data_IF_859921228591
#
_entry.id   IF_859921228591
#
_cell.length_a   1.000
_cell.length_b   1.000
_cell.length_c   1.000
_cell.angle_alpha   90.00
_cell.angle_beta   90.00
_cell.angle_gamma   90.00
#
_symmetry.space_group_name_H-M   'P 1'
#
loop_
_entity.id
_entity.type
_entity.pdbx_description
1 polymer ?
#
# COMPACT_ATOMS: atom_id res chain seq x y z
N UNK A 1 -5.97 -5.71 19.93
CA UNK A 1 -5.60 -6.31 19.48
C UNK A 1 -4.36 -6.30 18.18
N UNK A 2 -2.89 -5.67 18.64
CA UNK A 2 -2.11 -5.80 17.20
C UNK A 2 -2.28 -7.27 16.44
N UNK A 3 -2.36 -6.94 15.31
CA UNK A 3 -2.55 -7.95 13.69
C UNK A 3 -1.42 -8.11 13.70
N UNK A 4 -0.79 -9.47 14.26
CA UNK A 4 0.75 -10.24 14.37
C UNK A 4 -0.19 -10.87 12.73
N UNK A 5 1.04 -10.30 11.70
CA UNK A 5 0.62 -11.00 10.25
C UNK A 5 1.55 -13.01 10.50
N UNK A 6 0.53 -13.66 9.97
CA UNK A 6 0.76 -14.70 10.03
C UNK A 6 2.50 -15.03 8.94
N UNK A 7 3.74 -15.98 9.20
CA UNK A 7 4.38 -16.39 8.02
C UNK A 7 3.81 -16.21 6.48
N UNK A 8 2.82 -17.12 6.45
CA UNK A 8 2.08 -17.36 4.89
C UNK A 8 1.51 -16.14 4.42
N UNK A 9 0.91 -15.06 5.50
CA UNK A 9 0.15 -13.71 5.02
C UNK A 9 1.57 -13.05 4.37
N UNK A 10 2.87 -13.17 5.85
CA UNK A 10 4.22 -12.42 5.45
C UNK A 10 4.35 -12.20 3.77
N UNK A 11 4.76 -14.02 3.32
CA UNK A 11 5.32 -14.45 2.48
C UNK A 11 4.35 -14.02 1.12
N UNK A 12 2.98 -14.41 1.22
CA UNK A 12 2.18 -13.71 0.07
C UNK A 12 1.93 -12.43 -0.06
N UNK A 13 1.94 -11.31 0.58
CA UNK A 13 2.04 -10.02 0.54
C UNK A 13 3.38 -9.64 0.19
N UNK A 14 4.80 -9.67 0.80
CA UNK A 14 6.06 -9.90 0.26
C UNK A 14 5.98 -10.17 -1.30
N UNK A 15 5.59 -11.11 -1.98
CA UNK A 15 5.12 -11.65 -3.01
C UNK A 15 4.66 -10.38 -4.52
N UNK A 16 3.26 -10.13 -3.72
CA UNK A 16 2.24 -9.48 -4.14
C UNK A 16 2.83 -8.15 -4.50
N UNK A 17 3.42 -7.15 -3.04
CA UNK A 17 4.27 -5.59 -3.18
C UNK A 17 5.12 -6.03 -4.51
N UNK A 18 6.17 -7.14 -4.43
CA UNK A 18 7.06 -6.97 -5.41
C UNK A 18 6.29 -7.55 -6.61
N UNK A 19 5.52 -7.91 -6.94
CA UNK A 19 4.68 -8.15 -8.47
C UNK A 19 4.19 -6.82 -8.73
N UNK A 20 3.28 -6.31 -7.78
CA UNK A 20 2.82 -4.79 -8.14
C UNK A 20 3.46 -3.72 -8.62
N UNK A 21 5.13 -3.42 -7.84
CA UNK A 21 6.35 -2.62 -8.37
C UNK A 21 6.45 -3.16 -9.72
N UNK A 22 7.01 -4.44 -10.29
CA UNK A 22 7.14 -4.82 -11.60
C UNK A 22 6.42 -4.22 -12.01
N UNK A 23 5.25 -4.42 -12.40
CA UNK A 23 4.18 -4.24 -13.43
C UNK A 23 3.64 -3.01 -13.42
N UNK A 24 3.38 -2.02 -12.06
CA UNK A 24 3.17 -0.49 -12.18
C UNK A 24 4.49 0.41 -12.41
N UNK A 25 5.96 0.12 -12.30
CA UNK A 25 6.78 0.25 -11.83
C UNK A 25 6.37 2.16 -10.48
N UNK A 26 5.53 1.39 -9.61
CA UNK A 26 5.91 2.24 -8.75
C UNK A 26 5.78 1.44 -7.80
N UNK A 27 6.10 1.98 -6.73
CA UNK A 27 6.80 1.12 -5.10
C UNK A 27 5.00 1.73 -4.41
N UNK A 28 4.49 0.48 -4.10
CA UNK A 28 3.18 0.53 -3.75
C UNK A 28 3.23 1.98 -2.20
N UNK A 29 1.95 2.07 -2.13
CA UNK A 29 1.96 3.16 -0.85
C UNK A 29 0.95 1.80 0.12
N UNK A 30 1.50 1.59 1.89
CA UNK A 30 0.87 1.24 2.20
C UNK A 30 0.25 2.46 3.55
N UNK A 31 -0.77 2.20 3.62
CA UNK A 31 -1.51 2.81 4.91
C UNK A 31 -2.13 2.00 5.63
N UNK A 32 -1.55 2.30 6.94
CA UNK A 32 -1.86 1.67 8.23
C UNK A 32 -3.16 2.97 8.99
N UNK A 33 -4.43 2.63 9.03
CA UNK A 33 -5.34 3.03 9.95
C UNK A 33 -5.88 2.89 11.08
N UNK A 34 -4.98 1.77 11.55
CA UNK A 34 -5.21 1.47 13.26
C UNK A 34 -3.34 1.50 13.65
N UNK A 35 -2.75 2.97 13.10
CA UNK A 35 -1.61 3.04 14.25
C UNK A 35 -1.12 3.35 15.34
N UNK A 36 -0.83 2.86 16.19
CA UNK A 36 0.11 2.93 17.20
C UNK A 36 1.52 3.99 17.01
N UNK A 37 1.80 4.29 17.66
CA UNK A 37 3.14 4.81 17.17
C UNK A 37 4.41 4.14 16.98
N UNK A 38 4.28 3.41 17.65
CA UNK A 38 5.32 2.24 17.50
C UNK A 38 4.67 1.16 16.92
N UNK A 39 4.29 0.96 15.60
CA UNK A 39 3.30 -0.32 14.50
C UNK A 39 4.48 -1.10 14.53
N UNK A 40 4.55 -2.62 14.98
CA UNK A 40 5.29 -3.71 14.29
C UNK A 40 5.01 -4.06 12.72
N UNK A 41 3.94 -3.86 12.98
CA UNK A 41 3.31 -3.51 11.10
C UNK A 41 4.34 -2.21 10.52
N UNK A 42 4.48 -1.98 10.79
CA UNK A 42 5.35 -0.64 10.03
C UNK A 42 6.53 -1.32 10.07
N UNK A 43 7.49 -1.56 10.57
CA UNK A 43 8.97 -2.08 10.87
C UNK A 43 8.55 -3.66 9.64
N UNK A 44 7.30 -4.61 10.00
CA UNK A 44 7.36 -5.33 9.29
C UNK A 44 7.05 -4.89 7.15
N UNK A 45 6.23 -4.39 7.14
CA UNK A 45 5.82 -3.48 5.80
C UNK A 45 7.92 -3.02 5.44
N UNK A 46 8.19 -2.15 5.99
CA UNK A 46 9.87 -1.67 5.65
C UNK A 46 10.84 -3.24 5.60
N UNK A 47 10.73 -4.06 6.37
CA UNK A 47 11.46 -5.22 5.85
C UNK A 47 11.02 -6.08 4.49
N UNK A 48 9.80 -5.71 4.07
CA UNK A 48 9.80 -6.35 2.58
C UNK A 48 9.96 -5.57 1.82
N UNK A 49 10.73 -4.15 1.86
CA UNK A 49 11.07 -3.33 1.03
C UNK A 49 10.31 -2.25 1.25
N UNK A 50 9.75 -1.60 1.67
CA UNK A 50 7.95 -0.91 1.28
C UNK A 50 8.72 0.60 2.06
N UNK A 51 8.99 1.77 1.47
CA UNK A 51 9.17 2.86 1.93
C UNK A 51 8.26 3.78 2.44
N UNK A 52 7.57 3.85 0.83
CA UNK A 52 5.95 4.83 1.40
C UNK A 52 4.95 3.77 2.32
N UNK A 53 5.55 4.30 3.42
CA UNK A 53 4.53 4.11 4.68
C UNK A 53 3.88 4.83 5.41
N UNK A 54 2.32 5.28 5.33
CA UNK A 54 1.81 6.40 5.90
C UNK A 54 0.60 5.70 6.86
N UNK A 55 1.03 6.55 8.43
CA UNK A 55 0.00 5.94 9.36
C UNK A 55 -0.90 6.92 9.41
N UNK A 56 -2.04 6.87 8.95
CA UNK A 56 -3.25 7.46 8.25
C UNK A 56 -4.72 7.18 9.43
N UNK A 57 -4.20 7.69 11.06
CA UNK A 57 -6.05 7.27 11.64
C UNK A 57 -6.84 7.90 11.18
N UNK A 58 -8.15 7.27 11.46
CA UNK A 58 -9.33 7.73 11.51
C UNK A 58 -9.96 9.25 12.32
N UNK A 59 -10.20 10.07 11.49
CA UNK A 59 -10.60 11.54 12.29
C UNK A 59 -11.94 10.79 12.68
N UNK A 60 -12.00 10.77 13.98
CA UNK A 60 -13.39 10.89 14.76
C UNK A 60 -13.93 12.27 14.98
N UNK A 61 -15.12 12.36 15.12
CA UNK A 61 -15.89 13.41 15.72
C UNK A 61 -15.14 14.14 16.96
N UNK A 62 -14.84 13.56 17.79
CA UNK A 62 -14.24 13.30 19.23
C UNK A 62 -13.11 13.79 18.75
N UNK A 63 -12.16 13.63 17.42
CA UNK A 63 -10.67 13.96 17.43
C UNK A 63 -10.88 15.43 17.65
N UNK A 64 -10.31 15.80 18.67
CA UNK A 64 -10.21 17.11 18.77
C UNK A 64 -8.96 17.89 17.74
N UNK A 65 -8.57 19.01 17.26
CA UNK A 65 -8.00 19.45 16.31
C UNK A 65 -6.62 19.15 16.79
N UNK A 66 -6.51 19.14 18.24
CA UNK A 66 -5.32 19.56 19.11
C UNK A 66 -4.40 18.08 19.06
N UNK A 67 -4.56 17.14 18.39
CA UNK A 67 -2.98 16.17 17.56
C UNK A 67 -2.57 16.86 16.69
N UNK A 68 -1.60 17.82 17.66
CA UNK A 68 -0.81 18.09 16.08
C UNK A 68 0.33 17.40 15.48
N UNK A 69 0.08 17.80 14.47
CA UNK A 69 0.89 17.49 13.05
C UNK A 69 -0.01 16.01 12.50
N UNK A 70 -1.46 15.12 12.78
CA UNK A 70 -1.90 14.46 12.40
C UNK A 70 -2.68 14.47 10.92
N UNK A 71 -2.80 15.91 10.63
CA UNK A 71 -2.98 16.75 9.38
C UNK A 71 -1.95 16.42 8.57
N UNK A 72 -0.52 16.58 9.06
CA UNK A 72 0.47 16.84 7.99
C UNK A 72 0.27 15.52 7.18
N UNK A 73 0.35 14.35 8.23
CA UNK A 73 0.97 12.75 7.49
C UNK A 73 -0.39 12.47 6.60
N UNK A 74 -2.06 13.17 6.49
CA UNK A 74 -2.41 12.78 5.71
C UNK A 74 -2.56 13.81 4.08
N UNK A 75 -2.04 14.78 4.43
CA UNK A 75 -1.42 15.76 3.48
C UNK A 75 -0.21 15.72 3.00
N UNK A 76 0.76 14.86 3.52
CA UNK A 76 1.96 14.26 2.89
C UNK A 76 1.78 12.95 1.59
N UNK A 77 0.88 12.45 1.97
CA UNK A 77 0.19 11.35 1.75
C UNK A 77 -0.24 11.43 0.28
N UNK A 78 -1.19 12.58 0.48
CA UNK A 78 -1.93 13.36 -0.87
C UNK A 78 -1.14 13.65 -1.59
N UNK A 79 -0.29 14.64 -1.07
CA UNK A 79 1.05 14.92 -2.05
C UNK A 79 1.65 14.04 -2.92
N UNK A 80 2.29 13.24 -2.27
CA UNK A 80 3.03 12.04 -2.16
C UNK A 80 2.47 11.34 -3.78
N UNK A 81 1.19 10.86 -3.54
CA UNK A 81 0.32 10.64 -4.51
C UNK A 81 0.26 11.05 -5.78
N UNK A 82 0.18 12.63 -5.36
CA UNK A 82 0.07 13.51 -6.76
C UNK A 82 1.67 13.72 -7.11
N UNK A 83 2.49 13.75 -6.79
CA UNK A 83 3.70 13.06 -7.68
C UNK A 83 3.69 11.88 -8.43
N UNK A 84 3.09 11.14 -7.77
CA UNK A 84 3.46 9.36 -8.73
C UNK A 84 2.07 9.51 -9.60
N UNK A 85 1.11 10.28 -10.03
CA UNK A 85 0.12 10.18 -10.38
C UNK A 85 0.56 11.01 -11.76
N UNK A 86 1.08 12.31 -11.45
CA UNK A 86 1.71 13.19 -12.59
C UNK A 86 2.81 12.66 -13.44
N UNK A 87 4.20 12.40 -12.66
CA UNK A 87 4.63 11.17 -13.13
C UNK A 87 4.18 10.01 -14.29
N UNK A 88 3.60 9.39 -13.73
CA UNK A 88 2.45 8.64 -15.02
C UNK A 88 2.38 9.12 -15.93
N UNK A 89 1.15 9.98 -15.62
CA UNK A 89 0.98 10.86 -16.89
C UNK A 89 1.91 12.06 -18.00
N UNK A 90 3.12 11.88 -17.54
CA UNK A 90 4.36 12.49 -18.20
C UNK A 90 4.60 11.21 -18.96
N UNK A 91 4.60 10.15 -19.04
CA UNK A 91 4.80 9.03 -19.32
C UNK A 91 3.95 8.25 -20.81
N UNK A 92 4.28 8.21 -21.69
CA UNK A 92 3.44 7.87 -22.87
C UNK A 92 3.45 6.37 -22.86
N UNK A 93 1.91 5.88 -21.86
CA UNK A 93 1.74 4.92 -21.68
C UNK A 93 0.76 4.54 -22.69
N UNK A 94 0.67 3.20 -23.20
CA UNK A 94 -0.43 2.57 -23.78
C UNK A 94 -1.34 2.01 -22.60
N UNK A 95 -2.76 2.56 -22.56
CA UNK A 95 -3.46 2.16 -21.61
C UNK A 95 -3.91 1.04 -21.76
N UNK A 96 -4.37 1.27 -22.67
CA UNK A 96 -5.18 -0.53 -23.34
C UNK A 96 -3.97 -1.74 -23.08
N UNK A 97 -2.99 -1.38 -23.55
CA UNK A 97 -2.22 -2.53 -23.08
C UNK A 97 -1.30 -2.66 -21.70
N UNK A 98 -1.47 -1.77 -21.25
CA UNK A 98 -1.40 -2.08 -19.24
C UNK A 98 -2.67 -2.49 -18.37
N UNK A 99 -3.77 -1.53 -19.21
CA UNK A 99 -4.78 -2.29 -18.43
C UNK A 99 -5.11 -3.82 -18.68
N UNK A 100 -4.08 -4.47 -19.44
CA UNK A 100 -5.23 -6.14 -20.34
C UNK A 100 -3.90 -6.64 -18.86
N UNK A 101 -2.73 -6.04 -19.10
CA UNK A 101 -1.69 -6.73 -18.08
C UNK A 101 -2.13 -6.82 -16.41
N UNK A 102 -2.50 -5.24 -16.30
CA UNK A 102 -2.86 -5.33 -14.95
C UNK A 102 -3.91 -6.19 -14.38
N UNK A 103 -4.67 -6.18 -15.50
CA UNK A 103 -6.60 -7.02 -15.18
C UNK A 103 -5.85 -8.50 -15.14
N UNK A 104 -5.04 -9.01 -15.68
CA UNK A 104 -4.41 -10.72 -15.90
C UNK A 104 -3.67 -11.29 -14.68
N UNK A 105 -2.75 -9.89 -13.94
CA UNK A 105 -1.93 -10.02 -12.86
C UNK A 105 -2.76 -10.15 -11.73
N UNK A 106 -4.00 -9.05 -11.65
CA UNK A 106 -4.63 -9.34 -10.59
C UNK A 106 -5.86 -11.06 -10.41
N UNK A 107 -6.04 -11.11 -11.76
CA UNK A 107 -6.67 -12.67 -12.21
C UNK A 107 -5.77 -13.62 -11.76
N UNK A 108 -4.84 -13.87 -11.77
CA UNK A 108 -3.53 -14.76 -11.65
C UNK A 108 -3.36 -14.73 -10.06
N UNK A 109 -3.24 -13.85 -9.23
CA UNK A 109 -3.03 -13.52 -7.79
C UNK A 109 -4.18 -14.18 -7.50
N UNK A 110 -5.11 -13.83 -7.67
CA UNK A 110 -7.00 -14.41 -7.13
C UNK A 110 -7.02 -15.55 -6.82
N UNK A 111 -6.29 -16.20 -8.33
CA UNK A 111 -6.63 -18.08 -8.67
C UNK A 111 -5.74 -18.65 -7.85
N UNK A 112 -4.46 -18.00 -7.66
CA UNK A 112 -3.31 -18.67 -7.02
C UNK A 112 -3.76 -18.64 -5.10
N UNK A 113 -4.31 -17.44 -4.80
CA UNK A 113 -5.05 -17.31 -3.90
C UNK A 113 -5.95 -18.58 -3.32
N UNK A 114 -7.05 -18.77 -4.38
CA UNK A 114 -8.14 -19.75 -4.23
C UNK A 114 -7.24 -21.16 -4.39
N UNK A 115 -6.24 -21.74 -4.77
CA UNK A 115 -5.58 -23.05 -4.72
C UNK A 115 -4.74 -23.38 -3.69
N UNK A 116 -4.43 -22.28 -2.58
CA UNK A 116 -3.84 -22.43 -2.06
C UNK A 116 -4.67 -22.61 -0.51
N UNK A 117 -5.81 -22.57 -0.09
CA UNK A 117 -6.57 -22.52 0.40
C UNK A 117 -7.67 -23.88 0.23
N UNK A 118 -7.46 -24.74 -0.43
CA UNK A 118 -7.82 -26.31 -0.34
C UNK A 118 -6.87 -27.16 -0.12
#
# INVERSE_FOLDING_TARGET
SEHILSKEDFTLIKHFLKQDQKLTGVLPFIILTKCRTESELRNTFTRMGMENIYCIENYTISDHLAVKEKHLVILNFLRDILLCVNFHLQECINFQTQQHEWTSFLKKMANESLTNQT
#
